data_IF_673839671545
#
_entry.id   IF_673839671545
#
_cell.length_a   1.000
_cell.length_b   1.000
_cell.length_c   1.000
_cell.angle_alpha   90.00
_cell.angle_beta   90.00
_cell.angle_gamma   90.00
#
_symmetry.space_group_name_H-M   'P 1'
#
loop_
_entity.id
_entity.type
_entity.pdbx_description
1 polymer ?
#
# COMPACT_ATOMS: atom_id res chain seq x y z
N UNK A 1 -69.35 3.76 -40.13
CA UNK A 1 -69.44 3.56 -38.42
C UNK A 1 -68.68 4.95 -38.01
N UNK A 2 -69.55 5.46 -36.98
CA UNK A 2 -69.78 6.56 -36.23
C UNK A 2 -68.39 6.67 -35.10
N UNK A 3 -67.42 7.23 -34.78
CA UNK A 3 -66.53 7.23 -33.63
C UNK A 3 -66.92 7.79 -32.77
N UNK A 4 -67.12 7.14 -31.66
CA UNK A 4 -67.71 7.88 -30.27
C UNK A 4 -66.17 8.81 -29.50
N UNK A 5 -66.02 9.77 -29.89
CA UNK A 5 -64.53 10.90 -29.30
C UNK A 5 -65.47 11.04 -28.15
N UNK A 6 -64.31 11.09 -27.20
CA UNK A 6 -64.97 11.62 -25.67
C UNK A 6 -63.62 11.93 -25.21
N UNK A 7 -63.73 12.95 -25.62
CA UNK A 7 -62.49 14.38 -25.49
C UNK A 7 -63.38 15.76 -24.35
N UNK A 8 -62.46 15.41 -22.94
CA UNK A 8 -63.05 16.57 -22.37
C UNK A 8 -61.81 17.41 -22.34
N UNK A 9 -61.86 19.19 -22.73
CA UNK A 9 -60.81 19.55 -22.84
C UNK A 9 -60.14 20.17 -20.79
N UNK A 10 -61.20 19.69 -20.21
CA UNK A 10 -60.56 20.33 -19.02
C UNK A 10 -60.51 18.92 -18.01
N UNK A 11 -59.20 19.31 -17.16
CA UNK A 11 -58.91 18.31 -16.16
C UNK A 11 -59.25 17.91 -15.48
N UNK A 12 -59.86 16.98 -14.98
CA UNK A 12 -60.87 16.64 -14.11
C UNK A 12 -62.59 16.69 -14.05
N UNK A 13 -62.51 16.31 -15.16
CA UNK A 13 -64.26 15.98 -15.33
C UNK A 13 -64.48 14.26 -16.05
N UNK A 14 -64.79 13.64 -14.78
CA UNK A 14 -65.52 12.13 -15.24
C UNK A 14 -65.76 12.18 -16.42
N UNK A 15 -65.25 11.27 -17.14
CA UNK A 15 -66.90 10.59 -17.96
C UNK A 15 -67.30 9.48 -17.66
N UNK A 16 -68.29 9.15 -17.08
CA UNK A 16 -69.28 8.20 -16.43
C UNK A 16 -69.70 7.37 -17.63
N UNK A 17 -69.45 6.17 -17.95
CA UNK A 17 -69.65 5.40 -19.06
C UNK A 17 -70.52 4.03 -18.39
N UNK A 18 -71.81 4.48 -18.13
CA UNK A 18 -72.78 3.65 -17.21
C UNK A 18 -73.03 2.28 -18.34
N UNK A 19 -73.65 1.64 -17.75
CA UNK A 19 -74.34 0.14 -18.68
C UNK A 19 -73.21 -0.29 -19.89
N UNK A 20 -72.26 -0.04 -19.86
CA UNK A 20 -71.22 -1.06 -21.58
C UNK A 20 -71.33 -2.20 -21.01
N UNK A 21 -72.02 -2.80 -21.81
CA UNK A 21 -71.96 -4.11 -21.95
C UNK A 21 -70.14 -4.92 -22.72
N UNK A 22 -70.28 -4.60 -23.96
CA UNK A 22 -69.03 -4.61 -24.61
C UNK A 22 -68.90 -3.60 -25.49
N UNK A 23 -66.72 -3.57 -25.53
CA UNK A 23 -66.34 -2.56 -25.99
C UNK A 23 -65.31 -2.99 -26.93
N UNK A 24 -66.16 -3.45 -28.04
CA UNK A 24 -65.79 -4.27 -29.46
C UNK A 24 -64.59 -3.64 -30.25
N UNK A 25 -63.39 -4.14 -30.47
CA UNK A 25 -62.88 -3.72 -31.61
C UNK A 25 -62.46 -4.74 -32.43
N UNK A 26 -61.83 -4.21 -33.92
CA UNK A 26 -61.29 -5.05 -34.49
C UNK A 26 -59.89 -5.42 -34.22
N UNK A 27 -59.29 -7.19 -34.68
CA UNK A 27 -58.29 -7.49 -34.52
C UNK A 27 -56.76 -6.29 -34.48
N UNK A 28 -56.26 -6.21 -33.47
CA UNK A 28 -54.97 -5.44 -33.78
C UNK A 28 -55.37 -3.88 -33.12
N UNK A 29 -56.83 -3.58 -32.32
CA UNK A 29 -56.18 -2.46 -31.41
C UNK A 29 -56.29 -2.84 -30.03
N UNK A 30 -55.81 -1.69 -29.59
CA UNK A 30 -55.28 -1.74 -28.26
C UNK A 30 -56.43 -0.91 -27.51
N UNK A 31 -57.10 -1.38 -26.62
CA UNK A 31 -57.74 -0.40 -25.63
C UNK A 31 -56.36 0.08 -24.30
N UNK A 32 -56.65 1.12 -24.16
CA UNK A 32 -55.30 1.95 -23.31
C UNK A 32 -56.14 2.76 -22.40
N UNK A 33 -55.92 2.82 -21.26
CA UNK A 33 -56.49 3.36 -20.20
C UNK A 33 -55.55 3.71 -19.31
N UNK A 34 -55.62 4.96 -19.32
CA UNK A 34 -54.34 5.85 -18.74
C UNK A 34 -54.96 6.81 -17.22
N UNK A 35 -54.07 6.33 -16.64
CA UNK A 35 -54.82 7.58 -15.25
C UNK A 35 -54.62 6.67 -14.05
N UNK A 36 -55.27 7.23 -13.02
CA UNK A 36 -55.40 6.21 -11.56
C UNK A 36 -56.79 6.09 -11.63
N UNK A 37 -56.87 4.80 -12.13
CA UNK A 37 -57.63 3.87 -12.13
C UNK A 37 -57.98 2.47 -11.22
N UNK A 38 -58.84 2.86 -10.30
CA UNK A 38 -58.99 2.07 -9.09
C UNK A 38 -58.75 0.28 -10.10
N UNK A 39 -58.32 -0.37 -9.81
CA UNK A 39 -58.78 -1.66 -11.08
C UNK A 39 -59.64 -2.82 -10.41
N UNK A 40 -60.37 -2.44 -8.88
CA UNK A 40 -60.86 -3.04 -7.79
C UNK A 40 -62.26 -3.81 -8.85
N UNK A 41 -62.31 -3.52 -10.13
CA UNK A 41 -63.41 -3.78 -10.74
C UNK A 41 -63.37 -4.63 -12.51
N UNK A 42 -62.24 -4.50 -12.33
CA UNK A 42 -61.60 -5.15 -13.79
C UNK A 42 -61.98 -6.62 -13.69
N UNK A 43 -62.58 -7.69 -13.72
CA UNK A 43 -62.52 -9.20 -14.35
C UNK A 43 -61.59 -9.14 -15.46
N UNK A 44 -60.60 -9.24 -15.38
CA UNK A 44 -59.68 -9.64 -16.44
C UNK A 44 -59.54 -10.76 -16.86
N UNK A 45 -60.59 -11.61 -16.71
CA UNK A 45 -60.73 -13.24 -17.13
C UNK A 45 -59.56 -13.79 -16.32
N UNK A 46 -59.36 -14.89 -16.99
CA UNK A 46 -58.41 -16.51 -16.17
C UNK A 46 -57.09 -15.62 -16.66
N UNK A 47 -56.39 -15.31 -17.13
CA UNK A 47 -55.25 -14.53 -17.16
C UNK A 47 -54.81 -13.56 -17.84
N UNK A 48 -54.33 -12.74 -16.75
CA UNK A 48 -53.19 -11.30 -16.97
C UNK A 48 -51.93 -11.45 -17.20
N UNK A 49 -51.36 -10.70 -18.60
CA UNK A 49 -50.24 -11.07 -19.32
C UNK A 49 -49.99 -9.47 -18.82
N UNK A 50 -48.55 -9.63 -18.10
CA UNK A 50 -47.87 -8.12 -17.41
C UNK A 50 -46.56 -8.72 -18.42
N UNK A 51 -46.09 -8.11 -19.40
CA UNK A 51 -44.96 -7.98 -20.17
C UNK A 51 -44.05 -6.66 -19.44
N UNK A 52 -44.54 -6.25 -18.30
CA UNK A 52 -43.02 -5.54 -17.35
C UNK A 52 -43.44 -5.38 -16.22
N UNK A 53 -43.20 -4.17 -15.72
CA UNK A 53 -43.63 -4.12 -13.80
C UNK A 53 -45.13 -4.52 -13.72
N UNK A 54 -45.31 -4.94 -12.59
CA UNK A 54 -46.92 -5.26 -11.88
C UNK A 54 -46.74 -4.39 -10.67
N UNK A 55 -47.16 -3.01 -10.73
CA UNK A 55 -47.05 -2.17 -9.52
C UNK A 55 -48.25 -2.08 -8.74
N UNK A 56 -48.14 -2.64 -7.43
CA UNK A 56 -49.38 -2.52 -6.70
C UNK A 56 -49.58 -2.32 -5.12
N UNK A 57 -50.27 -1.26 -4.99
CA UNK A 57 -49.58 -0.28 -3.91
C UNK A 57 -50.76 -1.58 -2.51
N UNK A 58 -50.98 -2.99 -2.11
CA UNK A 58 -51.85 -3.17 -1.58
C UNK A 58 -51.45 -4.69 -1.81
N UNK A 59 -52.21 -5.64 -0.83
CA UNK A 59 -52.32 -6.88 -0.74
C UNK A 59 -52.10 -8.07 -1.95
N UNK A 60 -51.25 -8.91 -2.50
CA UNK A 60 -51.53 -9.48 -3.44
C UNK A 60 -51.94 -10.70 -3.07
N UNK A 61 -53.28 -11.47 -3.46
CA UNK A 61 -53.47 -13.11 -3.44
C UNK A 61 -53.03 -13.56 -4.15
N UNK A 62 -52.50 -14.68 -3.68
CA UNK A 62 -51.78 -16.13 -4.76
C UNK A 62 -53.13 -17.15 -4.74
N UNK A 63 -52.83 -17.48 -6.20
CA UNK A 63 -53.92 -18.78 -6.14
C UNK A 63 -53.60 -20.23 -4.64
N UNK A 64 -54.43 -20.73 -4.51
CA UNK A 64 -54.29 -21.59 -3.16
C UNK A 64 -54.94 -22.86 -3.50
N UNK A 65 -54.25 -23.90 -2.47
CA UNK A 65 -55.29 -24.98 -2.50
C UNK A 65 -54.21 -25.92 -1.89
N UNK A 66 -54.62 -27.58 -1.52
CA UNK A 66 -54.14 -28.50 -0.54
C UNK A 66 -53.01 -28.90 -2.05
N UNK A 67 -51.90 -30.15 -1.57
CA UNK A 67 -50.92 -30.63 -2.11
C UNK A 67 -51.74 -32.05 -3.21
N UNK A 68 -53.19 -31.93 -2.48
CA UNK A 68 -53.60 -33.23 -3.69
C UNK A 68 -54.25 -32.00 -5.06
N UNK A 69 -54.30 -30.89 -4.36
CA UNK A 69 -55.41 -29.74 -5.41
C UNK A 69 -54.35 -29.20 -6.38
N UNK A 70 -52.76 -29.56 -6.44
CA UNK A 70 -51.75 -29.36 -7.32
C UNK A 70 -51.92 -29.39 -8.90
N UNK A 71 -51.77 -27.83 -9.66
CA UNK A 71 -52.42 -28.33 -10.96
C UNK A 71 -50.73 -28.72 -11.59
N UNK A 72 -51.32 -29.53 -12.63
CA UNK A 72 -49.83 -29.98 -13.62
C UNK A 72 -49.39 -28.21 -14.06
N UNK A 73 -48.45 -28.17 -13.44
CA UNK A 73 -47.29 -26.98 -13.39
C UNK A 73 -46.78 -26.62 -14.77
N UNK A 74 -46.53 -25.68 -15.15
CA UNK A 74 -45.53 -25.11 -16.08
C UNK A 74 -45.02 -24.18 -15.19
N UNK A 75 -43.20 -24.49 -15.49
CA UNK A 75 -42.05 -24.08 -14.69
C UNK A 75 -42.55 -22.26 -14.89
N UNK A 76 -42.72 -22.07 -13.52
CA UNK A 76 -42.86 -20.08 -12.69
C UNK A 76 -43.86 -20.15 -12.26
N UNK A 77 -44.61 -21.14 -11.92
CA UNK A 77 -46.26 -21.28 -11.41
C UNK A 77 -45.83 -20.90 -10.16
N UNK A 78 -46.34 -19.74 -9.37
CA UNK A 78 -46.58 -19.60 -7.85
C UNK A 78 -47.89 -19.81 -6.97
N UNK A 79 -47.85 -20.25 -6.00
CA UNK A 79 -49.42 -20.36 -5.38
C UNK A 79 -48.94 -20.71 -4.03
N UNK A 80 -50.15 -20.69 -3.17
CA UNK A 80 -49.95 -20.77 -1.66
C UNK A 80 -50.21 -22.40 -1.35
N UNK A 81 -49.71 -23.26 -0.44
CA UNK A 81 -50.32 -24.47 -0.35
C UNK A 81 -50.63 -24.30 0.61
N UNK A 82 -52.37 -24.68 0.99
CA UNK A 82 -53.03 -24.80 2.03
C UNK A 82 -52.80 -26.08 2.97
N UNK A 83 -52.09 -27.34 2.72
CA UNK A 83 -52.06 -28.36 3.41
C UNK A 83 -50.66 -27.90 4.34
N UNK A 84 -49.82 -27.14 3.83
CA UNK A 84 -47.96 -27.28 4.32
C UNK A 84 -48.42 -25.57 4.92
N UNK A 85 -48.44 -25.01 4.66
CA UNK A 85 -49.11 -23.75 4.94
C UNK A 85 -47.63 -22.50 4.62
N UNK A 86 -47.67 -22.88 3.29
CA UNK A 86 -46.17 -22.47 2.58
C UNK A 86 -46.92 -21.54 1.22
N UNK A 87 -45.97 -20.67 0.94
CA UNK A 87 -46.05 -20.17 -0.55
C UNK A 87 -45.55 -21.25 -1.00
N UNK A 88 -45.12 -21.42 -2.36
CA UNK A 88 -44.90 -22.74 -2.82
C UNK A 88 -44.51 -22.17 -4.47
N UNK A 89 -43.33 -22.86 -5.22
CA UNK A 89 -43.44 -22.66 -6.77
C UNK A 89 -43.23 -23.68 -7.39
N UNK A 90 -43.18 -23.96 -8.75
CA UNK A 90 -43.00 -25.02 -9.39
C UNK A 90 -42.26 -24.76 -10.39
N UNK A 91 -41.13 -25.92 -10.18
CA UNK A 91 -39.71 -25.55 -10.82
C UNK A 91 -39.39 -26.35 -11.98
N UNK A 92 -40.46 -26.57 -12.91
CA UNK A 92 -40.35 -27.40 -14.18
C UNK A 92 -41.07 -28.86 -13.80
N UNK A 93 -39.87 -29.62 -12.37
CA UNK A 93 -39.91 -31.02 -12.28
C UNK A 93 -41.27 -31.12 -11.09
N UNK A 94 -40.39 -30.50 -9.85
CA UNK A 94 -41.31 -30.82 -9.06
C UNK A 94 -42.14 -29.06 -7.97
N UNK A 95 -43.01 -29.10 -7.24
CA UNK A 95 -43.62 -28.08 -5.99
C UNK A 95 -42.37 -27.58 -5.46
N UNK A 96 -41.78 -26.67 -4.76
CA UNK A 96 -41.10 -26.52 -4.00
C UNK A 96 -41.49 -25.45 -2.62
N UNK A 97 -41.57 -25.98 -1.27
CA UNK A 97 -41.85 -24.67 -0.77
C UNK A 97 -40.54 -23.23 -0.73
N UNK A 98 -41.16 -22.35 -0.60
CA UNK A 98 -40.87 -21.06 -0.36
C UNK A 98 -40.91 -21.19 1.06
N UNK A 99 -39.46 -21.82 2.36
CA UNK A 99 -39.45 -21.78 3.23
C UNK A 99 -38.30 -20.91 3.22
N UNK A 100 -38.50 -19.53 3.78
CA UNK A 100 -36.74 -19.12 4.39
C UNK A 100 -36.80 -19.05 5.61
N UNK A 101 -35.65 -19.31 5.74
CA UNK A 101 -34.93 -18.62 7.27
C UNK A 101 -33.82 -17.79 6.91
N UNK A 102 -33.80 -17.73 5.35
CA UNK A 102 -32.87 -16.86 5.49
C UNK A 102 -32.93 -16.81 2.97
N UNK A 103 -32.97 -16.73 2.42
CA UNK A 103 -33.29 -16.30 1.06
C UNK A 103 -32.10 -14.74 1.42
N UNK A 104 -30.71 -15.03 1.69
CA UNK A 104 -30.26 -13.99 1.50
C UNK A 104 -29.71 -14.27 0.07
N UNK A 105 -29.55 -13.02 -1.19
CA UNK A 105 -29.33 -13.38 -2.24
C UNK A 105 -28.10 -13.60 -2.39
N UNK A 106 -28.02 -14.81 -2.91
CA UNK A 106 -26.60 -14.97 -3.41
C UNK A 106 -25.76 -13.75 -4.29
N UNK A 107 -24.91 -13.23 -3.49
CA UNK A 107 -24.13 -12.24 -3.65
C UNK A 107 -23.38 -12.92 -4.68
N UNK A 108 -22.82 -12.81 -5.67
CA UNK A 108 -21.81 -13.90 -6.45
C UNK A 108 -20.36 -13.75 -5.40
N UNK A 109 -19.95 -15.10 -4.61
CA UNK A 109 -18.60 -14.93 -3.80
C UNK A 109 -17.87 -14.59 -4.42
N UNK A 110 -17.85 -12.64 -4.26
CA UNK A 110 -16.21 -12.34 -4.36
C UNK A 110 -15.58 -12.77 -4.01
N UNK A 111 -14.47 -13.32 -4.83
CA UNK A 111 -13.26 -14.22 -4.56
C UNK A 111 -12.57 -12.95 -3.05
N UNK A 112 -12.82 -13.74 -2.00
CA UNK A 112 -11.57 -12.76 -1.14
C UNK A 112 -10.68 -12.67 -1.28
N UNK A 113 -10.19 -11.45 -1.37
CA UNK A 113 -9.03 -11.03 -1.28
C UNK A 113 -7.93 -10.78 -0.44
N UNK A 114 -6.86 -11.28 -0.35
CA UNK A 114 -6.23 -12.05 0.97
C UNK A 114 -4.90 -11.60 0.43
N UNK A 115 -3.56 -11.01 1.16
CA UNK A 115 -2.14 -10.59 1.79
C UNK A 115 -2.11 -11.48 2.47
N UNK A 116 -0.97 -11.76 2.03
CA UNK A 116 -0.13 -12.77 2.70
C UNK A 116 1.80 -12.37 2.91
N UNK A 117 2.45 -12.23 4.08
CA UNK A 117 3.05 -11.43 4.80
C UNK A 117 4.23 -12.88 5.05
N UNK A 118 5.31 -13.00 4.53
CA UNK A 118 6.24 -14.13 4.98
C UNK A 118 7.38 -13.24 5.28
N UNK A 119 7.90 -13.99 6.36
CA UNK A 119 9.79 -13.25 6.77
C UNK A 119 10.68 -14.59 5.81
N UNK A 120 11.92 -13.74 5.62
CA UNK A 120 12.67 -14.34 5.29
C UNK A 120 13.68 -15.05 6.48
N UNK A 121 13.67 -14.51 7.86
CA UNK A 121 14.15 -15.15 9.13
C UNK A 121 13.44 -16.01 9.80
N UNK A 122 12.31 -16.04 8.86
CA UNK A 122 11.08 -17.31 9.24
C UNK A 122 10.30 -17.61 8.30
N UNK A 123 10.98 -18.78 7.77
CA UNK A 123 9.92 -19.56 6.45
C UNK A 123 8.60 -20.29 6.77
N UNK A 124 8.64 -20.42 7.99
CA UNK A 124 7.62 -20.78 8.61
C UNK A 124 6.13 -20.20 8.75
N UNK A 125 6.72 -18.62 8.83
CA UNK A 125 5.49 -17.73 8.07
C UNK A 125 4.54 -17.32 8.48
N UNK A 126 4.57 -16.55 9.77
CA UNK A 126 3.06 -15.84 10.07
C UNK A 126 2.10 -15.37 9.53
N UNK A 127 1.11 -16.53 8.49
CA UNK A 127 0.58 -15.89 7.65
C UNK A 127 -0.31 -15.45 8.03
N UNK A 128 -0.19 -13.82 8.12
CA UNK A 128 -1.24 -12.80 8.29
C UNK A 128 -2.53 -12.85 7.22
N UNK A 129 -3.78 -13.81 7.51
CA UNK A 129 -4.27 -14.14 6.33
C UNK A 129 -5.59 -13.18 6.83
N UNK A 130 -5.48 -11.64 6.02
CA UNK A 130 -6.65 -11.05 5.48
C UNK A 130 -7.22 -11.60 5.31
N UNK A 131 -8.96 -11.92 5.41
CA UNK A 131 -10.16 -12.32 4.66
C UNK A 131 -11.23 -11.27 4.97
N UNK A 132 -10.83 -10.45 4.27
CA UNK A 132 -12.22 -9.17 4.03
C UNK A 132 -13.27 -9.61 2.86
N UNK A 133 -14.46 -10.11 3.85
CA UNK A 133 -15.46 -10.25 2.54
C UNK A 133 -16.32 -8.94 3.32
N UNK A 134 -15.98 -7.19 2.39
CA UNK A 134 -16.65 -6.24 2.93
C UNK A 134 -17.01 -5.55 1.93
N UNK A 135 -18.27 -5.30 1.67
CA UNK A 135 -18.47 -4.24 0.23
C UNK A 135 -18.36 -2.28 0.81
N UNK A 136 -18.20 -2.25 1.57
CA UNK A 136 -18.14 -1.16 1.74
C UNK A 136 -17.72 -0.08 3.25
N UNK A 137 -16.54 -1.03 4.32
CA UNK A 137 -16.06 -0.35 5.44
C UNK A 137 -14.44 -0.47 4.77
N UNK A 138 -14.11 0.93 5.57
CA UNK A 138 -12.68 0.82 5.36
C UNK A 138 -12.30 0.70 6.85
N UNK A 139 -11.61 -0.42 6.96
CA UNK A 139 -10.85 -0.80 8.48
C UNK A 139 -9.48 -0.40 7.92
N UNK A 140 -9.20 0.44 8.90
CA UNK A 140 -7.82 0.52 9.04
C UNK A 140 -7.06 -0.49 9.88
N UNK A 141 -6.08 -1.44 9.56
CA UNK A 141 -5.40 -2.28 10.45
C UNK A 141 -4.01 -2.08 10.40
N UNK A 142 -3.51 -1.76 11.16
CA UNK A 142 -1.89 -1.30 11.02
C UNK A 142 -0.92 -2.74 11.71
N UNK A 143 -0.25 -3.17 10.41
CA UNK A 143 0.79 -3.99 10.81
C UNK A 143 2.12 -3.62 11.25
N UNK A 144 2.58 -3.15 12.76
CA UNK A 144 3.93 -3.08 12.98
C UNK A 144 5.37 -3.84 12.76
N UNK A 145 5.75 -3.52 11.60
CA UNK A 145 6.46 -4.51 11.54
C UNK A 145 7.81 -3.67 12.04
N UNK A 146 8.58 -4.30 12.77
CA UNK A 146 10.07 -3.60 13.91
C UNK A 146 10.94 -4.91 13.69
N UNK A 147 11.45 -4.31 12.41
CA UNK A 147 12.31 -6.07 12.37
C UNK A 147 13.29 -6.03 13.97
N UNK A 148 13.54 -7.32 13.79
CA UNK A 148 14.97 -7.73 13.87
C UNK A 148 15.89 -7.41 12.65
N UNK A 149 17.37 -7.18 13.65
CA UNK A 149 18.32 -6.70 12.54
C UNK A 149 18.25 -7.85 11.22
N UNK A 150 18.07 -7.27 9.79
CA UNK A 150 18.19 -7.95 8.72
C UNK A 150 16.68 -9.06 8.76
N UNK A 151 15.58 -7.70 8.07
CA UNK A 151 14.21 -8.68 8.16
C UNK A 151 14.07 -8.05 6.40
N UNK A 152 13.39 -9.02 5.32
CA UNK A 152 13.20 -8.76 4.45
C UNK A 152 11.75 -9.47 4.30
N UNK A 153 10.49 -8.90 4.00
CA UNK A 153 9.15 -9.55 4.04
C UNK A 153 8.15 -10.14 2.23
N UNK A 154 8.45 -10.73 2.17
CA UNK A 154 7.41 -10.75 0.78
C UNK A 154 5.93 -10.79 0.94
N UNK A 155 5.75 -9.88 0.12
CA UNK A 155 3.81 -9.84 0.30
C UNK A 155 3.51 -10.08 -1.39
N UNK A 156 2.59 -10.72 -0.65
CA UNK A 156 1.69 -11.65 -2.18
C UNK A 156 0.20 -11.41 -1.88
N UNK A 157 -0.61 -10.55 -2.76
CA UNK A 157 -1.96 -10.60 -2.72
C UNK A 157 -2.68 -11.35 -3.69
N UNK A 158 -3.58 -12.04 -3.02
CA UNK A 158 -4.71 -12.79 -4.41
C UNK A 158 -6.31 -12.66 -4.33
N UNK A 159 -7.39 -13.15 -4.93
CA UNK A 159 -8.50 -12.47 -5.30
C UNK A 159 -8.41 -11.40 -5.63
N UNK A 160 -8.24 -10.33 -6.14
CA UNK A 160 -8.26 -9.52 -6.89
C UNK A 160 -7.20 -8.01 -6.42
N UNK A 161 -7.13 -6.94 -7.39
CA UNK A 161 -6.19 -5.63 -6.73
C UNK A 161 -6.31 -5.59 -5.48
N UNK A 162 -5.48 -5.22 -4.38
CA UNK A 162 -5.47 -4.65 -3.12
C UNK A 162 -4.69 -3.19 -3.17
N UNK A 163 -5.37 -2.18 -2.23
CA UNK A 163 -4.62 -1.16 -2.23
C UNK A 163 -4.00 -1.14 -0.41
N UNK A 164 -3.13 -0.94 -0.59
CA UNK A 164 -2.47 -0.37 0.76
C UNK A 164 -1.75 0.75 1.01
N UNK A 165 -1.22 1.35 1.99
CA UNK A 165 -0.65 2.02 2.53
C UNK A 165 0.37 1.77 3.30
N UNK A 166 1.61 2.13 2.32
CA UNK A 166 2.65 1.68 3.13
C UNK A 166 3.34 3.09 3.91
N UNK A 167 4.14 2.83 5.21
CA UNK A 167 4.91 3.53 6.12
C UNK A 167 5.75 3.33 6.63
N UNK A 168 6.87 4.19 6.14
CA UNK A 168 8.58 3.46 5.93
C UNK A 168 9.40 4.77 6.72
N UNK A 169 10.12 3.91 7.48
CA UNK A 169 10.85 4.32 8.84
C UNK A 169 12.23 4.23 7.86
N UNK A 170 12.99 5.24 7.49
CA UNK A 170 14.50 4.67 7.32
C UNK A 170 15.41 4.44 8.63
N UNK A 171 16.26 4.09 8.95
CA UNK A 171 16.73 3.46 9.62
C UNK A 171 18.00 4.87 10.32
N UNK A 172 18.23 4.84 11.51
CA UNK A 172 19.18 6.11 12.18
C UNK A 172 20.50 5.31 12.18
N UNK A 173 21.15 6.34 11.66
CA UNK A 173 22.73 6.51 11.56
C UNK A 173 23.26 6.17 13.32
N UNK A 174 24.52 5.69 13.28
CA UNK A 174 25.00 5.58 14.81
C UNK A 174 26.10 7.01 15.41
N UNK A 175 26.01 6.96 16.39
CA UNK A 175 27.18 7.99 17.22
C UNK A 175 28.17 7.79 16.92
N UNK A 176 29.01 8.65 16.88
CA UNK A 176 30.36 8.28 16.78
C UNK A 176 31.03 8.16 18.33
N UNK A 177 31.80 7.62 18.46
CA UNK A 177 32.49 6.59 19.96
C UNK A 177 32.70 7.66 21.05
N UNK A 178 33.07 9.14 20.79
CA UNK A 178 33.50 10.12 21.92
C UNK A 178 32.54 10.89 22.28
N UNK A 179 31.67 11.26 21.62
CA UNK A 179 30.61 11.78 21.14
C UNK A 179 29.79 12.08 19.75
N UNK A 180 28.67 12.55 19.72
CA UNK A 180 28.14 12.67 18.32
C UNK A 180 26.76 12.37 18.02
N UNK A 181 25.83 12.24 17.72
CA UNK A 181 24.33 11.83 17.57
C UNK A 181 24.47 11.29 16.12
N UNK A 182 24.07 9.54 16.06
CA UNK A 182 23.75 9.73 14.24
C UNK A 182 22.54 10.97 14.02
N UNK A 183 22.21 10.80 12.23
CA UNK A 183 21.21 11.28 11.77
C UNK A 183 19.93 10.28 12.29
N UNK A 184 19.02 10.92 11.60
CA UNK A 184 17.88 10.19 11.84
C UNK A 184 17.42 9.31 10.60
N UNK A 185 16.85 8.62 10.66
CA UNK A 185 16.11 8.58 9.03
C UNK A 185 14.97 9.12 8.71
N UNK A 186 14.68 8.77 7.11
CA UNK A 186 13.73 9.61 6.74
C UNK A 186 12.15 9.08 6.76
N UNK A 187 11.31 9.53 6.41
CA UNK A 187 10.12 9.59 6.55
C UNK A 187 9.39 9.25 4.74
N UNK A 188 8.80 7.85 4.41
CA UNK A 188 7.63 8.30 3.39
C UNK A 188 6.79 7.17 3.01
N UNK A 189 5.61 7.65 2.93
CA UNK A 189 4.46 6.89 2.86
C UNK A 189 3.13 6.82 1.47
N UNK A 190 3.03 5.98 0.74
CA UNK A 190 1.89 5.78 -0.29
C UNK A 190 1.00 4.76 -0.76
N UNK A 191 0.28 4.89 -1.18
CA UNK A 191 -1.00 3.99 -1.82
C UNK A 191 -0.52 3.04 -2.81
N UNK A 192 -0.03 1.90 -2.47
CA UNK A 192 0.54 0.98 -3.69
C UNK A 192 -0.73 0.22 -3.99
N UNK A 193 -0.89 0.33 -5.55
CA UNK A 193 -1.69 -1.41 -5.67
C UNK A 193 -1.03 -2.34 -5.84
N UNK A 194 -1.21 -3.30 -4.92
CA UNK A 194 -0.94 -4.85 -4.99
C UNK A 194 -1.39 -5.97 -6.02
N UNK A 195 -1.12 -5.97 -7.14
CA UNK A 195 -1.68 -6.56 -8.22
C UNK A 195 -1.18 -8.14 -7.81
N UNK A 196 -2.46 -9.80 -8.57
CA UNK A 196 -2.86 -10.70 -7.64
C UNK A 196 -1.02 -11.35 -8.48
N UNK A 197 -0.70 -12.23 -7.76
CA UNK A 197 0.47 -12.61 -8.49
C UNK A 197 1.78 -12.15 -8.89
N UNK A 198 1.76 -11.13 -8.26
CA UNK A 198 3.02 -10.39 -8.01
C UNK A 198 3.61 -10.37 -6.68
N UNK A 199 4.85 -10.51 -6.66
CA UNK A 199 5.34 -10.72 -5.47
C UNK A 199 5.86 -9.17 -4.87
N UNK A 200 6.11 -8.44 -3.98
CA UNK A 200 6.21 -7.50 -3.37
C UNK A 200 7.41 -7.67 -2.58
N UNK A 201 8.47 -7.42 -2.23
CA UNK A 201 9.46 -7.21 -1.22
C UNK A 201 9.83 -6.25 -0.56
N UNK A 202 9.92 -6.23 0.86
CA UNK A 202 9.84 -4.98 2.00
C UNK A 202 10.78 -5.39 2.46
N UNK A 203 12.28 -4.50 2.60
CA UNK A 203 13.28 -4.49 3.04
C UNK A 203 13.35 -3.69 3.98
N UNK A 204 13.58 -3.61 5.55
CA UNK A 204 13.54 -3.14 6.59
C UNK A 204 14.99 -2.33 6.84
N UNK A 205 15.55 -1.59 6.69
CA UNK A 205 16.70 -1.09 6.82
C UNK A 205 17.61 -1.59 8.19
N UNK A 206 18.93 -1.31 8.58
CA UNK A 206 19.55 -1.26 9.65
C UNK A 206 20.01 -0.51 10.20
N UNK A 207 19.65 -0.22 11.41
CA UNK A 207 20.49 1.03 11.80
C UNK A 207 22.04 0.84 12.31
N UNK A 208 22.46 1.55 12.22
CA UNK A 208 24.04 1.96 12.03
C UNK A 208 24.90 1.71 13.54
N UNK A 209 26.33 0.99 13.22
CA UNK A 209 26.73 0.50 14.54
C UNK A 209 27.46 1.65 14.93
N UNK A 210 27.77 1.56 16.24
CA UNK A 210 28.66 2.59 16.41
C UNK A 210 29.81 1.24 16.95
N UNK A 211 31.20 2.23 16.33
CA UNK A 211 32.66 0.88 16.50
C UNK A 211 33.35 1.74 17.80
N UNK A 212 33.28 0.74 18.86
CA UNK A 212 34.19 0.95 19.65
C UNK A 212 36.09 1.43 18.98
N UNK A 213 37.12 2.12 20.04
CA UNK A 213 38.10 2.32 19.96
C UNK A 213 38.76 1.18 19.95
N UNK A 214 39.96 1.00 18.69
CA UNK A 214 40.82 -0.74 19.36
C UNK A 214 39.96 -1.75 18.77
N UNK A 215 38.85 -1.85 18.90
CA UNK A 215 38.06 -2.98 18.31
C UNK A 215 38.80 -3.44 16.69
N UNK A 216 38.75 -5.07 16.73
CA UNK A 216 39.61 -5.37 15.81
C UNK A 216 39.69 -4.56 14.47
N UNK A 217 40.81 -4.06 13.86
CA UNK A 217 41.16 -3.64 12.69
C UNK A 217 40.63 -4.42 11.36
N UNK A 218 40.87 -3.93 10.13
CA UNK A 218 39.69 -3.21 9.47
C UNK A 218 38.35 -4.09 9.15
N UNK A 219 38.09 -4.91 10.36
CA UNK A 219 36.65 -5.96 9.97
C UNK A 219 35.63 -4.80 8.98
N UNK A 220 35.98 -5.48 7.92
CA UNK A 220 34.97 -4.74 6.41
C UNK A 220 33.11 -5.04 6.81
N UNK A 221 32.62 -4.59 8.31
CA UNK A 221 31.54 -4.71 8.74
C UNK A 221 30.72 -4.64 7.40
N UNK A 222 30.26 -5.50 6.93
CA UNK A 222 29.22 -5.57 5.82
C UNK A 222 27.99 -4.14 6.28
N UNK A 223 27.78 -3.88 4.99
CA UNK A 223 26.88 -2.44 4.98
C UNK A 223 26.33 -2.72 5.65
N UNK A 224 25.60 -2.32 6.52
CA UNK A 224 24.07 -2.32 7.36
C UNK A 224 22.63 -2.09 5.65
N UNK A 225 22.31 -3.53 6.01
CA UNK A 225 20.99 -3.58 5.33
C UNK A 225 20.23 -2.48 5.09
N UNK A 226 19.84 -2.60 3.69
CA UNK A 226 19.94 -1.49 3.44
C UNK A 226 20.81 0.08 2.92
N UNK A 227 22.05 -0.58 2.58
CA UNK A 227 23.14 -0.33 2.18
C UNK A 227 23.74 1.43 3.36
N UNK A 228 23.76 1.23 4.47
CA UNK A 228 24.34 2.06 5.35
C UNK A 228 25.86 2.10 4.72
N UNK A 229 26.48 3.52 5.13
CA UNK A 229 27.85 3.54 4.60
C UNK A 229 28.69 3.66 6.07
N UNK A 230 30.04 3.11 5.04
CA UNK A 230 31.07 2.22 6.04
C UNK A 230 31.52 3.74 7.00
N UNK A 231 32.32 3.48 8.16
CA UNK A 231 33.37 4.00 8.48
C UNK A 231 34.76 3.60 8.38
N UNK A 232 35.53 4.37 9.18
CA UNK A 232 37.00 4.80 8.73
C UNK A 232 37.54 3.49 9.41
N UNK A 233 38.74 2.95 8.77
CA UNK A 233 39.52 1.70 9.33
C UNK A 233 39.93 1.57 10.41
N UNK A 234 40.35 2.48 11.61
CA UNK A 234 40.66 3.10 12.75
C UNK A 234 39.17 2.94 14.01
N UNK A 235 37.85 3.04 12.78
CA UNK A 235 36.65 2.43 13.51
C UNK A 235 35.96 3.73 14.86
N UNK A 236 36.25 4.73 14.78
CA UNK A 236 36.09 6.00 15.23
C UNK A 236 34.79 6.74 15.25
N UNK A 237 34.26 7.03 13.68
CA UNK A 237 32.93 7.26 13.24
C UNK A 237 31.36 5.99 13.71
N UNK A 238 30.27 6.98 13.52
CA UNK A 238 29.55 5.71 13.26
C UNK A 238 29.00 5.68 11.97
N UNK A 239 28.49 4.90 11.85
CA UNK A 239 28.09 4.12 10.16
C UNK A 239 26.66 5.02 10.25
N UNK A 240 26.40 4.58 8.94
CA UNK A 240 25.31 5.42 7.96
C UNK A 240 24.17 4.54 8.89
N UNK A 241 22.98 4.88 8.92
CA UNK A 241 22.11 3.46 8.77
C UNK A 241 21.26 3.24 7.24
N UNK A 242 20.98 1.76 7.30
CA UNK A 242 20.49 1.41 5.99
C UNK A 242 18.81 2.19 5.81
N UNK A 243 18.31 2.09 4.21
CA UNK A 243 16.97 2.69 3.94
C UNK A 243 16.06 1.11 4.40
N UNK A 244 14.78 1.65 4.34
CA UNK A 244 13.92 0.60 4.48
C UNK A 244 12.82 1.25 2.96
N UNK A 245 12.41 0.21 2.30
CA UNK A 245 12.25 0.04 1.05
C UNK A 245 10.81 -0.95 0.50
N UNK A 246 10.28 -1.07 -0.76
CA UNK A 246 8.89 -1.36 -1.22
C UNK A 246 9.19 -1.66 -2.49
N UNK A 247 10.04 -3.22 -2.71
CA UNK A 247 10.56 -3.59 -4.42
C UNK A 247 9.14 -4.62 -5.14
N UNK A 248 9.33 -4.35 -6.31
CA UNK A 248 9.02 -5.52 -7.42
C UNK A 248 9.75 -6.44 -7.58
N UNK A 249 9.40 -8.11 -7.05
CA UNK A 249 10.53 -9.10 -6.85
C UNK A 249 11.71 -8.79 -6.18
N UNK A 250 12.52 -9.68 -6.61
CA UNK A 250 13.89 -9.90 -5.84
C UNK A 250 14.67 -8.28 -5.67
N UNK A 251 15.02 -7.97 -4.27
CA UNK A 251 15.86 -7.09 -3.87
C UNK A 251 17.31 -7.81 -4.28
N UNK A 252 17.70 -6.39 -5.03
CA UNK A 252 19.27 -6.28 -5.66
C UNK A 252 20.06 -5.61 -5.42
N UNK A 253 20.53 -5.60 -3.72
CA UNK A 253 21.22 -4.78 -2.98
C UNK A 253 22.24 -3.89 -3.82
N UNK A 254 23.24 -2.97 -3.31
CA UNK A 254 24.22 -2.52 -3.76
C UNK A 254 24.95 -3.22 -2.62
N UNK A 255 26.59 -3.24 -3.11
CA UNK A 255 28.08 -3.59 -2.45
C UNK A 255 28.86 -2.42 -2.10
N UNK A 256 29.18 -2.19 -1.04
CA UNK A 256 30.41 -0.86 -0.57
C UNK A 256 31.28 -1.83 0.14
N UNK A 257 32.50 -1.94 -0.32
CA UNK A 257 33.73 -2.66 0.76
C UNK A 257 34.49 -0.41 0.37
N UNK A 258 35.48 -0.36 1.54
CA UNK A 258 36.06 0.86 1.82
C UNK A 258 36.82 1.20 0.57
N UNK A 259 37.03 0.55 -0.50
CA UNK A 259 38.02 0.30 -2.02
C UNK A 259 37.12 0.47 -3.06
N UNK A 260 35.60 0.16 -3.07
CA UNK A 260 34.64 -0.13 -4.27
C UNK A 260 33.34 -0.01 -3.65
N UNK A 261 32.66 0.80 -4.61
CA UNK A 261 30.98 0.65 -4.41
C UNK A 261 30.28 -0.02 -5.98
N UNK A 262 29.73 -0.93 -6.01
CA UNK A 262 28.78 -1.67 -6.34
C UNK A 262 27.27 -1.46 -6.48
N UNK A 263 26.78 0.07 -7.47
CA UNK A 263 25.73 0.17 -7.56
C UNK A 263 24.25 -1.08 -7.54
N UNK A 264 23.64 -1.15 -6.69
CA UNK A 264 22.40 -2.22 -6.65
C UNK A 264 21.42 -2.04 -8.28
N UNK A 265 20.82 -2.66 -8.28
CA UNK A 265 19.24 -2.38 -9.02
C UNK A 265 18.53 -1.87 -8.11
N UNK A 266 17.69 -0.48 -8.64
CA UNK A 266 16.80 0.69 -8.14
C UNK A 266 15.76 0.25 -9.08
N UNK A 267 16.27 -0.53 -10.14
CA UNK A 267 14.72 -0.60 -11.51
C UNK A 267 13.57 -0.97 -11.15
N UNK A 268 13.20 -1.93 -10.03
CA UNK A 268 12.42 -2.27 -9.12
C UNK A 268 11.64 -1.80 -7.61
N UNK A 269 12.71 -0.81 -7.16
CA UNK A 269 12.35 0.00 -6.63
C UNK A 269 10.60 0.86 -6.63
N UNK A 270 9.78 1.07 -5.38
CA UNK A 270 8.39 1.54 -5.22
C UNK A 270 8.29 2.70 -4.35
N UNK A 271 8.55 2.62 -3.13
CA UNK A 271 8.67 3.32 -2.11
C UNK A 271 10.02 3.01 -0.99
N UNK A 272 10.51 4.48 -1.30
CA UNK A 272 11.88 4.13 -0.23
C UNK A 272 11.71 4.87 0.87
N UNK A 273 12.69 4.61 2.16
CA UNK A 273 12.71 6.06 2.50
C UNK A 273 14.48 5.73 3.32
N UNK A 274 15.07 6.99 2.93
CA UNK A 274 17.03 7.16 3.04
C UNK A 274 16.82 7.08 4.33
N UNK A 275 18.20 6.14 4.66
CA UNK A 275 18.69 6.00 6.46
C UNK A 275 19.42 7.44 6.71
N UNK A 276 19.70 7.90 7.98
CA UNK A 276 20.55 9.11 8.30
C UNK A 276 22.62 8.60 8.67
N UNK A 277 22.91 9.46 7.97
CA UNK A 277 24.05 9.46 8.26
C UNK A 277 24.77 9.24 9.30
N UNK A 278 26.01 8.56 10.07
CA UNK A 278 26.73 8.79 10.69
C UNK A 278 27.48 9.97 11.31
N UNK A 279 27.71 10.12 12.86
CA UNK A 279 28.63 10.70 13.56
C UNK A 279 29.90 10.79 13.58
N UNK A 280 30.35 11.59 13.03
CA UNK A 280 31.85 11.87 13.58
C UNK A 280 32.64 11.12 15.06
N UNK A 281 33.46 10.90 15.19
CA UNK A 281 34.46 10.88 16.55
C UNK A 281 33.86 12.10 17.23
N UNK A 282 34.34 13.51 17.11
CA UNK A 282 34.57 14.46 17.65
C UNK A 282 33.35 14.91 18.02
N UNK A 283 32.13 14.71 17.61
CA UNK A 283 31.06 15.11 18.68
C UNK A 283 30.29 15.86 16.92
N UNK A 284 30.37 15.40 16.23
CA UNK A 284 29.95 16.23 14.77
C UNK A 284 28.25 15.47 14.50
N UNK A 285 27.55 16.16 14.36
CA UNK A 285 26.14 15.23 13.96
C UNK A 285 26.12 14.64 12.78
N UNK A 286 25.59 13.12 12.33
CA UNK A 286 25.28 12.75 11.03
C UNK A 286 24.03 13.48 10.51
N UNK A 287 23.98 13.61 8.88
CA UNK A 287 22.49 14.25 8.40
C UNK A 287 21.58 13.32 8.42
N UNK A 288 20.35 13.98 9.04
CA UNK A 288 19.27 13.48 8.38
C UNK A 288 19.17 12.78 7.12
N UNK A 289 18.62 11.23 7.32
CA UNK A 289 18.11 10.69 5.89
C UNK A 289 16.68 11.30 5.82
N UNK A 290 16.39 10.93 4.44
CA UNK A 290 15.18 11.19 4.00
C UNK A 290 14.78 12.00 3.19
N UNK A 291 12.87 11.98 2.64
CA UNK A 291 12.59 13.11 1.78
C UNK A 291 12.91 12.24 0.55
N UNK A 292 13.06 13.24 -0.75
CA UNK A 292 13.10 13.29 -1.81
C UNK A 292 14.77 13.62 -1.84
N UNK A 293 15.02 14.39 -0.53
CA UNK A 293 16.66 15.24 -0.21
C UNK A 293 17.03 14.99 1.17
N UNK A 294 17.97 14.00 1.29
CA UNK A 294 19.07 13.57 2.50
C UNK A 294 19.64 15.19 2.89
N UNK A 295 19.69 15.47 4.41
CA UNK A 295 20.04 16.55 4.79
C UNK A 295 21.78 15.93 4.77
N UNK A 296 22.57 17.12 4.33
CA UNK A 296 24.50 17.21 4.59
C UNK A 296 24.70 16.99 6.24
N UNK A 297 25.77 16.28 6.52
CA UNK A 297 26.00 15.99 7.94
C UNK A 297 26.82 17.04 8.32
N UNK A 298 27.46 17.40 9.52
CA UNK A 298 27.89 18.27 10.14
C UNK A 298 29.72 19.01 9.82
N UNK A 299 29.79 19.93 9.61
CA UNK A 299 31.34 19.80 9.16
C UNK A 299 31.73 19.85 10.19
N UNK A 300 33.32 19.40 9.96
CA UNK A 300 34.33 18.91 10.54
C UNK A 300 35.38 20.45 10.69
N UNK A 301 36.47 19.57 10.60
CA UNK A 301 37.97 20.77 9.70
C UNK A 301 37.54 20.85 8.45
N UNK A 302 36.62 20.08 8.03
CA UNK A 302 35.89 20.20 6.38
C UNK A 302 34.38 20.11 6.50
N UNK A 303 34.01 20.17 5.14
CA UNK A 303 32.22 20.28 4.80
C UNK A 303 32.05 18.98 5.58
N UNK A 304 30.84 18.23 6.30
CA UNK A 304 29.81 17.28 6.01
C UNK A 304 29.77 16.65 4.82
N UNK A 305 29.79 15.17 4.77
CA UNK A 305 28.86 14.51 3.73
C UNK A 305 27.87 15.39 3.41
N UNK A 306 27.80 15.13 1.61
CA UNK A 306 26.60 16.04 1.20
C UNK A 306 25.49 14.87 1.43
N UNK A 307 24.31 15.45 1.55
CA UNK A 307 22.73 14.54 1.50
C UNK A 307 22.29 14.08 -0.14
N UNK A 308 22.18 13.54 -0.41
CA UNK A 308 21.64 12.97 -1.83
C UNK A 308 20.28 13.48 -2.22
N UNK A 309 20.24 13.90 -3.36
CA UNK A 309 18.74 14.35 -3.51
C UNK A 309 18.13 13.44 -4.85
N UNK A 310 17.17 13.33 -4.89
CA UNK A 310 16.08 13.10 -5.68
C UNK A 310 15.07 14.09 -6.19
N UNK A 311 15.43 14.54 -7.58
CA UNK A 311 14.06 15.74 -8.15
C UNK A 311 12.99 15.08 -8.37
N UNK A 312 12.97 14.21 -8.92
CA UNK A 312 11.61 13.21 -9.77
C UNK A 312 12.06 12.89 -11.03
N UNK A 313 11.23 11.76 -11.46
CA UNK A 313 11.01 11.06 -12.89
C UNK A 313 11.73 12.08 -13.83
N UNK A 314 12.98 11.89 -14.47
CA UNK A 314 13.61 12.75 -15.60
C UNK A 314 14.25 14.02 -14.93
N UNK A 315 14.62 14.39 -14.06
CA UNK A 315 15.60 15.31 -13.41
C UNK A 315 17.06 14.72 -13.22
N UNK A 316 17.74 15.76 -13.01
CA UNK A 316 19.35 15.63 -12.55
C UNK A 316 19.06 15.39 -11.23
N UNK A 317 18.89 13.86 -10.62
CA UNK A 317 19.16 13.37 -9.19
C UNK A 317 20.51 12.81 -9.16
N UNK A 318 21.35 13.04 -7.52
CA UNK A 318 22.81 12.95 -7.53
C UNK A 318 22.39 12.64 -5.84
N UNK A 319 23.52 11.39 -6.22
CA UNK A 319 24.16 11.05 -4.93
C UNK A 319 25.33 12.19 -3.60
N UNK A 320 24.62 12.20 -2.49
CA UNK A 320 25.44 13.02 -1.62
C UNK A 320 27.15 13.15 -1.79
N UNK A 321 27.69 14.23 -2.54
CA UNK A 321 28.97 14.36 -2.95
C UNK A 321 29.59 14.32 -1.59
N UNK A 322 30.48 14.17 -2.00
CA UNK A 322 31.81 13.47 -1.19
C UNK A 322 33.01 15.15 -0.70
N UNK A 323 33.09 15.20 0.34
CA UNK A 323 33.56 16.39 1.24
C UNK A 323 34.63 17.32 0.80
N UNK A 324 35.76 16.40 0.34
CA UNK A 324 36.45 17.35 -0.58
C UNK A 324 37.62 16.64 -1.65
N UNK A 325 38.26 17.01 -2.53
CA UNK A 325 38.82 16.34 -3.55
C UNK A 325 40.18 15.50 -2.89
N UNK A 326 40.38 15.11 -3.27
CA UNK A 326 41.98 14.08 -2.94
C UNK A 326 43.03 15.25 -2.37
N UNK A 327 43.68 15.03 -1.33
CA UNK A 327 44.50 16.23 -1.07
C UNK A 327 45.85 15.14 -1.60
N UNK A 328 46.63 16.06 -2.17
CA UNK A 328 47.71 15.54 -3.00
C UNK A 328 48.89 15.67 -1.88
N UNK A 329 50.10 14.55 -1.35
CA UNK A 329 50.40 13.13 -2.13
C UNK A 329 49.15 12.03 -2.00
N UNK A 330 49.45 10.91 -2.68
CA UNK A 330 48.08 10.42 -3.38
C UNK A 330 47.82 8.95 -2.69
N UNK A 331 47.90 9.40 -0.73
CA UNK A 331 48.18 8.08 0.13
C UNK A 331 46.54 8.30 0.73
N UNK A 332 45.29 8.46 0.23
CA UNK A 332 43.71 8.10 0.29
C UNK A 332 42.71 7.89 -1.02
N UNK A 333 42.53 7.18 -1.43
CA UNK A 333 41.19 6.94 -1.96
C UNK A 333 39.79 8.05 -1.08
N UNK A 334 39.52 8.99 -1.73
CA UNK A 334 38.48 10.07 -1.03
C UNK A 334 36.81 9.30 -0.79
N UNK A 335 36.76 10.03 0.36
CA UNK A 335 35.15 9.78 0.40
C UNK A 335 34.24 9.20 -0.26
N UNK A 336 33.59 8.13 -0.52
CA UNK A 336 33.53 7.68 -1.96
C UNK A 336 31.38 8.34 -1.83
N UNK A 337 31.69 9.36 -2.89
CA UNK A 337 30.19 9.25 -3.34
C UNK A 337 29.25 8.24 -3.07
N UNK A 338 28.06 8.22 -2.21
CA UNK A 338 26.85 7.38 -2.11
C UNK A 338 26.61 6.72 -3.58
N UNK A 339 25.97 5.87 -3.61
CA UNK A 339 25.64 4.77 -5.00
C UNK A 339 24.37 4.60 -4.70
N UNK A 340 23.74 3.93 -5.57
CA UNK A 340 22.48 3.15 -6.03
C UNK A 340 22.39 2.66 -4.79
N UNK A 341 21.45 2.48 -3.65
CA UNK A 341 20.99 2.10 -3.06
C UNK A 341 21.86 1.47 -1.72
N UNK A 342 23.12 2.59 -1.83
CA UNK A 342 23.98 2.56 -0.98
C UNK A 342 24.52 3.90 -0.41
N UNK A 343 24.66 4.27 0.98
CA UNK A 343 25.42 4.95 1.20
C UNK A 343 26.83 5.04 0.84
N UNK A 344 27.65 5.92 0.79
CA UNK A 344 29.27 6.34 0.96
C UNK A 344 30.09 6.44 1.93
N UNK A 345 30.78 5.31 1.50
CA UNK A 345 31.84 5.32 2.93
C UNK A 345 32.36 6.46 2.84
N UNK A 346 32.96 6.53 4.49
CA UNK A 346 34.44 7.84 4.90
C UNK A 346 35.32 7.23 4.01
N UNK A 347 36.47 8.61 3.88
CA UNK A 347 37.62 8.47 3.44
C UNK A 347 38.69 7.66 4.51
N UNK A 348 39.25 7.11 3.65
CA UNK A 348 40.39 6.48 4.63
C UNK A 348 42.11 7.24 5.15
N UNK A 349 41.58 8.67 4.54
CA UNK A 349 42.95 9.31 5.17
C UNK A 349 42.93 10.03 6.70
N UNK A 350 43.94 10.12 7.10
CA UNK A 350 44.13 11.39 8.38
C UNK A 350 43.26 10.96 9.21
N UNK A 351 44.04 9.95 10.43
CA UNK A 351 42.86 9.32 11.11
C UNK A 351 42.88 9.70 12.80
N UNK A 352 43.04 11.30 12.73
CA UNK A 352 42.90 12.02 13.53
C UNK A 352 41.12 12.20 14.43
N UNK A 353 40.38 11.48 13.22
CA UNK A 353 38.83 12.40 13.85
C UNK A 353 37.90 11.52 13.16
N UNK A 354 38.18 10.59 12.40
CA UNK A 354 37.00 9.67 12.14
C UNK A 354 35.65 9.83 11.72
N UNK A 355 35.56 10.43 10.63
CA UNK A 355 34.28 10.66 9.79
C UNK A 355 32.93 9.73 9.36
N UNK A 356 31.89 10.09 9.79
CA UNK A 356 30.69 9.27 10.11
C UNK A 356 30.38 8.66 8.05
N UNK A 357 29.74 7.53 8.63
CA UNK A 357 29.42 6.71 6.81
C UNK A 357 27.67 7.26 6.42
N UNK A 358 28.09 7.37 5.29
CA UNK A 358 26.90 7.91 4.52
C UNK A 358 25.41 7.39 4.84
N UNK A 359 24.55 7.60 4.54
CA UNK A 359 22.82 7.16 4.96
C UNK A 359 23.11 6.25 3.98
N UNK A 360 21.97 5.12 3.73
CA UNK A 360 21.30 4.58 2.65
C UNK A 360 20.43 4.96 1.95
N UNK A 361 20.25 5.18 0.50
CA UNK A 361 18.86 5.51 -0.01
C UNK A 361 19.20 5.14 -1.51
N UNK A 362 17.71 5.62 -2.10
CA UNK A 362 17.78 5.33 -3.65
C UNK A 362 18.94 6.07 -4.19
N UNK A 363 19.49 6.94 -3.85
CA UNK A 363 20.64 7.59 -3.82
C UNK A 363 21.47 7.83 -2.52
N UNK A 364 22.50 6.76 -2.13
CA UNK A 364 23.19 6.84 -0.97
C UNK A 364 23.99 8.45 -0.69
N UNK A 365 23.40 8.83 0.51
CA UNK A 365 24.58 10.15 0.95
C UNK A 365 25.72 9.86 1.38
N UNK A 366 26.49 11.35 1.13
CA UNK A 366 28.16 10.88 0.60
C UNK A 366 29.07 10.66 2.47
N UNK A 367 29.83 10.18 2.50
CA UNK A 367 30.74 10.01 3.67
C UNK A 367 31.23 11.10 4.34
N UNK A 368 31.19 11.30 5.54
CA UNK A 368 31.68 12.38 5.98
C UNK A 368 33.32 12.69 6.25
N UNK A 369 34.09 13.58 6.06
CA UNK A 369 35.55 13.70 5.77
C UNK A 369 36.49 13.17 7.16
N UNK A 370 37.47 12.52 6.88
CA UNK A 370 38.24 11.55 8.11
C UNK A 370 38.93 12.68 8.89
N UNK A 371 39.15 14.02 8.43
CA UNK A 371 40.28 15.13 9.39
C UNK A 371 39.52 15.08 10.80
N UNK A 372 40.45 15.98 11.34
CA UNK A 372 40.34 16.51 12.82
C UNK A 372 40.34 17.61 13.22
N UNK A 373 39.25 17.92 13.50
CA UNK A 373 37.62 17.26 13.82
C UNK A 373 37.59 16.93 12.60
N UNK A 374 36.46 15.43 12.81
CA UNK A 374 35.65 14.64 11.66
C UNK A 374 34.39 15.50 11.02
N UNK A 375 33.87 15.14 10.19
CA UNK A 375 32.65 15.70 9.67
C UNK A 375 31.56 14.45 9.65
N UNK A 376 30.34 14.82 9.87
CA UNK A 376 29.14 13.54 9.68
C UNK A 376 28.74 13.32 8.32
N UNK A 377 28.38 11.96 8.03
CA UNK A 377 27.86 11.76 6.70
C UNK A 377 26.32 11.93 6.57
N UNK A 378 26.38 12.23 5.15
CA UNK A 378 25.03 12.26 5.08
C UNK A 378 24.33 11.75 4.79
N UNK A 379 22.68 12.37 4.62
CA UNK A 379 21.55 11.29 5.16
C UNK A 379 21.57 10.54 3.46
N UNK A 380 20.93 9.30 3.07
CA UNK A 380 20.10 8.79 1.92
C UNK A 380 19.11 9.71 1.64
N UNK A 381 18.60 9.49 0.31
CA UNK A 381 17.55 9.83 -0.05
C UNK A 381 16.04 8.94 -0.15
N UNK A 382 15.08 9.32 0.12
CA UNK A 382 14.16 8.33 -0.40
C UNK A 382 13.58 8.10 -2.17
N UNK A 383 12.75 7.52 -2.11
CA UNK A 383 11.87 7.56 -3.08
C UNK A 383 10.52 6.91 -3.64
N UNK A 384 9.98 7.39 -4.93
CA UNK A 384 8.61 7.61 -5.03
C UNK A 384 8.29 6.75 -6.51
N UNK A 385 7.59 5.91 -7.11
CA UNK A 385 7.80 5.74 -7.88
C UNK A 385 6.65 6.41 -8.87
N UNK A 386 6.16 6.70 -9.90
CA UNK A 386 5.22 7.66 -10.43
C UNK A 386 4.18 7.02 -10.64
N UNK A 387 4.04 5.73 -10.74
CA UNK A 387 2.32 4.83 -10.74
C UNK A 387 2.27 4.70 -9.27
N UNK A 388 2.45 5.87 -8.13
CA UNK A 388 1.74 5.26 -7.04
C UNK A 388 0.41 6.12 -6.91
N UNK A 389 -0.59 5.82 -6.02
CA UNK A 389 -1.68 6.83 -6.42
C UNK A 389 -1.72 8.09 -5.45
N UNK A 390 -0.91 7.90 -3.95
CA UNK A 390 -0.54 8.86 -3.76
C UNK A 390 0.66 9.18 -2.89
N UNK A 391 1.31 9.62 -2.40
CA UNK A 391 2.83 9.44 -1.43
C UNK A 391 2.92 10.89 -1.09
N UNK A 392 3.66 10.92 0.36
CA UNK A 392 4.19 11.60 1.04
C UNK A 392 5.85 11.61 1.17
N UNK A 393 6.52 12.10 0.95
CA UNK A 393 7.96 11.84 1.86
C UNK A 393 8.64 13.14 2.59
N UNK A 394 9.57 12.88 3.97
CA UNK A 394 10.25 14.14 4.72
C UNK A 394 11.09 13.41 5.08
N UNK A 395 12.19 14.43 5.94
CA UNK A 395 13.24 14.30 5.80
C UNK A 395 13.63 14.31 6.89
N UNK A 396 14.14 13.81 8.01
CA UNK A 396 14.40 13.45 9.48
C UNK A 396 12.92 12.75 10.35
N UNK A 397 11.95 12.80 10.08
CA UNK A 397 10.90 11.82 10.93
C UNK A 397 10.79 10.59 10.72
N UNK A 398 12.07 10.06 10.79
CA UNK A 398 12.55 8.25 10.53
C UNK A 398 12.51 7.92 11.83
N UNK A 399 13.64 6.57 12.14
CA UNK A 399 14.56 6.21 13.30
C UNK A 399 15.23 7.16 14.30
N UNK A 400 15.19 6.85 14.56
CA UNK A 400 16.52 7.38 15.67
C UNK A 400 17.62 7.15 15.68
N UNK A 401 18.55 8.33 15.50
CA UNK A 401 19.71 8.08 15.60
C UNK A 401 20.55 7.54 16.87
N UNK A 402 21.43 7.33 16.87
CA UNK A 402 22.29 6.86 17.66
C UNK A 402 22.92 7.24 18.68
N UNK A 403 22.83 7.67 19.86
CA UNK A 403 23.74 8.73 21.02
C UNK A 403 25.12 8.65 20.65
N UNK A 404 26.32 8.89 21.07
CA UNK A 404 27.29 9.00 21.43
C UNK A 404 27.59 7.10 22.01
N UNK A 405 28.51 6.57 21.03
CA UNK A 405 28.49 5.07 21.13
C UNK A 405 27.77 4.36 21.15
N UNK A 406 26.37 4.98 20.72
CA UNK A 406 25.07 4.26 20.63
C UNK A 406 25.35 3.70 19.28
N UNK A 407 24.26 2.66 18.65
CA UNK A 407 23.79 2.27 17.64
C UNK A 407 22.63 2.98 17.25
N UNK A 408 22.11 2.78 15.86
CA UNK A 408 20.62 3.43 15.66
C UNK A 408 19.60 2.56 15.59
N UNK A 409 18.76 2.93 15.27
CA UNK A 409 17.20 2.29 15.83
C UNK A 409 17.21 1.53 14.06
N UNK A 410 16.44 0.53 14.17
CA UNK A 410 16.42 -0.07 13.01
C UNK A 410 15.36 0.90 12.21
N UNK A 411 14.98 0.55 10.81
CA UNK A 411 13.63 1.38 10.43
C UNK A 411 12.51 0.50 10.80
N UNK A 412 11.60 0.60 10.21
CA UNK A 412 10.18 0.04 10.80
C UNK A 412 9.61 0.49 9.40
N UNK A 413 8.24 -0.29 9.10
CA UNK A 413 7.43 -0.33 8.10
C UNK A 413 5.82 -0.17 9.21
N UNK A 414 5.15 -0.17 8.20
CA UNK A 414 3.75 0.30 8.78
C UNK A 414 2.89 -0.11 7.17
N UNK A 415 2.15 -1.27 7.76
CA UNK A 415 1.24 -1.67 6.22
C UNK A 415 -0.31 -1.40 6.62
N UNK A 416 -1.16 -0.51 6.11
CA UNK A 416 -2.89 0.03 6.21
C UNK A 416 -3.64 -0.47 5.26
N UNK A 417 -4.33 -1.29 5.18
CA UNK A 417 -5.21 -1.86 3.82
C UNK A 417 -6.72 -0.86 4.16
N UNK A 418 -6.97 -0.25 2.42
CA UNK A 418 -7.29 -0.03 1.89
C UNK A 418 -8.73 -0.53 0.97
N UNK A 419 -10.17 -0.72 1.01
CA UNK A 419 -10.82 -1.46 -0.31
C UNK A 419 -11.44 -0.32 -1.11
#
# INVERSE_FOLDING_TARGET
MSNINLTSVNQGTLWNLNNIKTIGSVPGNVLTISGNTSLSIMNLGTNIDVSGNLNANGNMILPNGSTANRPFGVQGYFRFNTTTLLPEYYNGNIWANLTSTTIAPTIPSISARTINIASSSNPSGTNYTWNSSFTTQTLSFSLSLIGTNNSTYAITATGGTCYALFTLLGAGGAGGYNAGTGGTGGYTCGVVPLVPGITYNLLIGQGGLAIPPGGPGPIVQTTPIGGGGLVGTLGYGGQGGGYTGLFYGNIVPGSATNTSVSPGSNSNAILLSGGGGGASYEGKVGGAGGGLSGVAGENGASNGGGGATWSGIGSTSASGGASSPALNPPFATGSLAGVVLQGGGCSDSGDGGGGGGGGGGYYGGGGGNGSNPGSGGGGGCGYIATYILSATSSTGNGSTGGSATGSGTNGVAYISYYS
#
